data_IF_329994007191
#
_entry.id   IF_329994007191
#
_cell.length_a   1.000
_cell.length_b   1.000
_cell.length_c   1.000
_cell.angle_alpha   90.00
_cell.angle_beta   90.00
_cell.angle_gamma   90.00
#
_symmetry.space_group_name_H-M   'P 1'
#
loop_
_entity.id
_entity.type
_entity.pdbx_description
1 polymer ?
#
# COMPACT_ATOMS: atom_id res chain seq x y z
N UNK A 1 -6.58 7.03 18.95
CA UNK A 1 -6.71 6.18 17.26
C UNK A 1 -4.98 6.45 16.58
N UNK A 2 -4.75 5.18 16.85
CA UNK A 2 -3.39 4.36 16.26
C UNK A 2 -3.05 5.30 14.77
N UNK A 3 -1.98 5.67 14.53
CA UNK A 3 -1.76 6.26 12.88
C UNK A 3 -1.79 4.85 11.95
N UNK A 4 -1.93 5.08 10.88
CA UNK A 4 -2.69 4.29 9.90
C UNK A 4 -1.09 4.19 9.21
N UNK A 5 -1.18 2.98 8.86
CA UNK A 5 0.06 2.34 7.65
C UNK A 5 -1.03 1.46 6.85
N UNK A 6 -0.48 1.79 5.19
CA UNK A 6 -1.05 1.24 3.85
C UNK A 6 0.17 0.38 3.94
N UNK A 7 0.53 -0.69 3.57
CA UNK A 7 1.34 -1.60 2.86
C UNK A 7 1.47 -2.40 2.22
N UNK A 8 2.15 -2.17 0.92
CA UNK A 8 2.51 -2.56 -0.88
C UNK A 8 3.79 -3.56 -0.74
N UNK A 9 3.48 -4.63 -1.35
CA UNK A 9 4.51 -5.78 -1.24
C UNK A 9 5.40 -5.58 -2.43
N UNK A 10 6.76 -6.37 -1.88
CA UNK A 10 7.77 -7.04 -3.43
C UNK A 10 7.16 -7.61 -4.28
N UNK A 11 7.43 -7.33 -5.52
CA UNK A 11 7.26 -8.29 -6.58
C UNK A 11 7.17 -9.62 -6.84
N UNK A 12 6.36 -10.62 -6.63
CA UNK A 12 6.36 -12.18 -5.68
C UNK A 12 6.45 -12.32 -4.54
N UNK A 13 6.55 -11.43 -4.00
CA UNK A 13 6.28 -11.53 -2.36
C UNK A 13 5.02 -10.92 -1.75
N UNK A 14 3.82 -11.80 -1.34
CA UNK A 14 2.69 -11.41 -1.12
C UNK A 14 3.09 -10.74 0.21
N UNK A 15 2.05 -9.67 0.89
CA UNK A 15 2.13 -8.74 2.13
C UNK A 15 1.67 -9.72 3.24
N UNK A 16 0.89 -11.11 3.23
CA UNK A 16 0.99 -11.68 4.29
C UNK A 16 2.51 -12.42 4.81
N UNK A 17 3.70 -12.48 4.03
CA UNK A 17 5.42 -12.38 3.99
C UNK A 17 5.78 -11.49 4.94
N UNK A 18 5.24 -10.35 5.41
CA UNK A 18 5.53 -9.16 6.26
C UNK A 18 4.89 -9.67 7.53
N UNK A 19 3.61 -10.56 7.78
CA UNK A 19 3.01 -10.33 9.04
C UNK A 19 3.89 -10.56 10.64
N UNK A 20 5.00 -11.14 9.97
CA UNK A 20 5.69 -10.69 11.41
C UNK A 20 6.09 -9.09 11.60
N UNK A 21 6.53 -8.86 11.14
CA UNK A 21 6.72 -6.91 10.66
C UNK A 21 5.31 -6.30 11.28
N UNK A 22 4.31 -6.47 10.59
CA UNK A 22 2.78 -6.25 11.05
C UNK A 22 2.62 -6.43 12.36
N UNK A 23 2.79 -7.84 12.98
CA UNK A 23 2.59 -8.15 14.82
C UNK A 23 3.44 -7.32 15.71
N UNK A 24 4.82 -6.90 15.39
CA UNK A 24 5.56 -6.24 15.97
C UNK A 24 5.18 -4.47 15.95
N UNK A 25 4.50 -4.26 14.99
CA UNK A 25 4.11 -2.93 15.06
C UNK A 25 2.81 -2.39 15.10
N UNK A 26 1.47 -3.68 15.48
CA UNK A 26 0.39 -3.76 15.67
C UNK A 26 -0.39 -3.07 17.26
N UNK A 27 0.90 -2.55 17.99
CA UNK A 27 0.55 -2.23 19.33
C UNK A 27 0.47 -1.04 19.00
N UNK A 28 1.49 -0.48 17.82
CA UNK A 28 1.26 2.02 17.96
C UNK A 28 0.79 2.01 16.74
N UNK A 29 0.42 1.37 15.66
CA UNK A 29 -0.23 1.26 14.51
C UNK A 29 -1.24 0.75 14.27
N UNK A 30 -2.31 1.21 13.78
CA UNK A 30 -3.41 0.74 12.33
C UNK A 30 -2.84 -0.07 11.16
N UNK A 31 -2.94 -1.59 10.48
CA UNK A 31 -2.01 -1.30 9.80
C UNK A 31 -2.69 -2.35 8.14
N UNK A 32 -3.21 -1.41 7.61
CA UNK A 32 -3.50 -2.10 5.91
C UNK A 32 -2.86 -2.28 4.91
N UNK A 33 -2.96 -3.36 4.05
CA UNK A 33 -2.27 -3.64 3.53
C UNK A 33 -2.75 -3.97 1.98
N UNK A 34 -2.20 -3.96 0.53
CA UNK A 34 -2.65 -4.66 -0.77
C UNK A 34 -2.29 -6.12 -0.47
N UNK A 35 -3.43 -7.25 -0.75
CA UNK A 35 -2.55 -8.14 -0.14
C UNK A 35 -1.96 -9.07 -1.00
N UNK A 36 -2.27 -9.21 -2.38
CA UNK A 36 -1.61 -8.86 -3.81
C UNK A 36 -2.04 -8.44 -5.10
N UNK A 37 -0.68 -7.77 -5.69
CA UNK A 37 -0.82 -6.89 -6.69
C UNK A 37 -0.75 -7.58 -7.30
N UNK A 38 -1.72 -7.37 -8.87
CA UNK A 38 -1.75 -7.64 -10.45
C UNK A 38 -2.45 -8.88 -10.42
N UNK A 39 -2.97 -9.48 -9.14
CA UNK A 39 -3.92 -10.39 -9.66
C UNK A 39 -5.55 -10.75 -10.00
N UNK A 40 -6.15 -9.28 -9.39
CA UNK A 40 -7.38 -8.90 -10.41
C UNK A 40 -7.14 -8.37 -11.72
N UNK A 41 -7.96 -8.99 -12.83
CA UNK A 41 -7.97 -8.44 -13.90
C UNK A 41 -8.25 -7.25 -14.61
N UNK A 42 -8.69 -6.13 -13.48
CA UNK A 42 -9.00 -4.38 -13.53
C UNK A 42 -7.91 -3.96 -13.53
N UNK A 43 -6.39 -4.59 -12.76
CA UNK A 43 -5.07 -4.20 -12.39
C UNK A 43 -4.23 -4.50 -13.49
N UNK A 44 -4.21 -4.55 -14.69
CA UNK A 44 -3.66 -5.76 -15.47
C UNK A 44 -1.23 -4.68 -15.25
N UNK A 45 -0.66 -5.82 -15.27
CA UNK A 45 0.56 -5.53 -15.25
C UNK A 45 0.83 -4.73 -16.52
N UNK A 46 1.11 -2.99 -16.42
CA UNK A 46 1.30 -2.51 -18.27
C UNK A 46 2.42 -1.62 -17.15
N UNK A 47 2.60 -0.46 -18.81
CA UNK A 47 3.47 0.04 -18.94
C UNK A 47 4.06 0.71 -17.63
N UNK A 48 5.16 1.14 -17.09
CA UNK A 48 5.13 2.02 -15.67
C UNK A 48 4.20 1.61 -14.54
N UNK A 49 3.59 0.18 -14.54
CA UNK A 49 2.87 0.13 -13.50
C UNK A 49 1.53 0.71 -13.10
N UNK A 50 0.89 1.64 -14.18
CA UNK A 50 0.00 2.63 -13.84
C UNK A 50 -1.00 1.53 -13.32
N UNK A 51 -1.44 0.86 -13.68
CA UNK A 51 -2.84 0.17 -12.90
C UNK A 51 -2.05 -0.47 -11.94
N UNK A 52 -1.47 -1.08 -11.56
CA UNK A 52 -0.98 -0.92 -10.08
C UNK A 52 -0.81 -0.34 -9.38
N UNK A 53 -0.29 0.76 -9.24
CA UNK A 53 -0.43 2.06 -8.70
C UNK A 53 -1.78 2.49 -8.55
N UNK A 54 -2.91 2.27 -9.30
CA UNK A 54 -4.06 2.52 -8.96
C UNK A 54 -4.72 1.47 -8.05
N UNK A 55 -4.38 -0.07 -8.04
CA UNK A 55 -4.72 -1.03 -7.03
C UNK A 55 -4.22 -0.18 -5.89
N UNK A 56 -3.05 0.17 -5.50
CA UNK A 56 -2.71 0.82 -4.16
C UNK A 56 -3.59 1.98 -3.99
N UNK A 57 -3.69 2.75 -4.77
CA UNK A 57 -4.96 3.86 -4.21
C UNK A 57 -6.20 3.09 -3.80
N UNK A 58 -6.78 2.27 -4.76
CA UNK A 58 -7.75 1.93 -4.55
C UNK A 58 -7.59 0.84 -3.41
N UNK A 59 -6.90 0.41 -3.03
CA UNK A 59 -7.07 -0.38 -1.66
C UNK A 59 -6.64 0.76 -0.57
N UNK A 60 -6.34 1.73 -0.67
CA UNK A 60 -6.04 2.84 0.35
C UNK A 60 -7.29 3.27 0.69
N UNK A 61 -8.18 3.63 -0.40
CA UNK A 61 -9.23 4.52 0.09
C UNK A 61 -10.38 3.78 0.29
N UNK A 62 -10.45 2.46 -0.02
CA UNK A 62 -11.19 1.84 0.37
C UNK A 62 -11.33 0.79 1.99
N UNK A 63 -10.05 1.07 2.54
CA UNK A 63 -9.50 0.70 3.45
C UNK A 63 -9.05 1.46 4.67
N UNK A 64 -9.22 2.52 4.32
CA UNK A 64 -8.80 3.80 5.24
C UNK A 64 -9.35 4.65 5.97
N UNK A 65 -10.95 4.09 5.87
CA UNK A 65 -11.88 5.00 6.27
C UNK A 65 -11.56 6.62 6.03
N UNK A 66 -11.21 7.01 5.06
CA UNK A 66 -10.82 8.09 4.84
C UNK A 66 -9.72 9.36 5.50
N UNK A 67 -8.86 8.35 6.40
CA UNK A 67 -7.98 8.83 7.31
C UNK A 67 -6.54 8.45 6.31
N UNK A 68 -5.58 9.55 6.35
CA UNK A 68 -4.62 9.68 5.64
C UNK A 68 -3.18 8.64 6.24
N UNK A 69 -2.64 8.19 5.20
CA UNK A 69 -1.87 6.71 5.47
C UNK A 69 -0.40 7.08 5.61
N UNK A 70 0.26 6.47 6.37
CA UNK A 70 1.85 6.29 6.32
C UNK A 70 2.17 4.99 4.81
N UNK A 71 2.28 5.82 4.28
CA UNK A 71 3.31 4.60 3.11
C UNK A 71 3.88 4.23 2.87
N UNK A 72 4.21 2.83 3.39
CA UNK A 72 5.33 1.88 3.51
C UNK A 72 5.02 1.45 2.20
N UNK A 73 6.14 0.99 1.58
CA UNK A 73 6.37 -0.21 0.59
C UNK A 73 7.98 -0.54 0.44
N UNK A 74 7.85 -1.84 0.01
CA UNK A 74 8.95 -2.11 -0.37
C UNK A 74 9.08 -2.82 -2.00
N UNK A 75 10.20 -2.51 -2.18
CA UNK A 75 10.70 -2.75 -3.87
C UNK A 75 9.57 -2.08 -4.87
N UNK A 76 9.55 -3.17 -5.68
CA UNK A 76 7.79 -2.82 -6.02
C UNK A 76 6.87 -1.62 -5.24
N UNK A 77 6.60 -2.67 -4.42
CA UNK A 77 5.89 -1.56 -3.38
C UNK A 77 5.93 -0.09 -3.43
N UNK A 78 7.23 -0.11 -3.28
CA UNK A 78 7.95 1.57 -3.02
C UNK A 78 7.77 2.07 -4.31
N UNK A 79 7.83 1.47 -4.98
CA UNK A 79 7.71 2.44 -6.52
C UNK A 79 6.26 2.76 -6.53
N UNK A 80 5.34 1.50 -6.09
CA UNK A 80 3.79 1.57 -6.47
C UNK A 80 3.25 2.83 -5.94
N UNK A 81 3.99 3.15 -4.35
CA UNK A 81 3.20 3.70 -3.30
C UNK A 81 3.66 5.19 -3.40
N UNK A 82 5.23 5.50 -3.88
CA UNK A 82 5.64 6.79 -4.04
C UNK A 82 5.00 7.61 -5.77
N UNK A 83 3.98 6.50 -6.72
CA UNK A 83 3.52 6.86 -7.94
C UNK A 83 2.31 7.10 -7.08
N UNK A 84 1.72 6.76 -6.35
CA UNK A 84 0.25 6.72 -5.45
C UNK A 84 0.19 8.56 -5.06
N UNK A 85 1.56 8.27 -4.19
CA UNK A 85 1.61 9.63 -3.24
C UNK A 85 1.24 10.99 -4.20
N UNK A 86 2.51 10.61 -5.22
CA UNK A 86 2.46 11.89 -6.41
C UNK A 86 0.75 12.23 -7.26
N UNK A 87 0.24 11.09 -7.34
CA UNK A 87 -1.02 11.41 -7.82
C UNK A 87 -2.59 11.66 -6.91
N UNK A 88 -2.04 11.19 -5.38
CA UNK A 88 -2.99 11.69 -4.50
C UNK A 88 -2.70 11.47 -4.00
N UNK A 89 -1.91 13.25 -3.28
CA UNK A 89 -1.14 13.53 -2.08
C UNK A 89 -1.87 13.94 -0.15
N UNK A 90 -3.08 13.62 -0.44
CA UNK A 90 -4.03 14.23 0.51
C UNK A 90 -4.51 12.76 1.00
N UNK A 91 -4.45 11.67 0.30
CA UNK A 91 -4.09 10.23 0.99
C UNK A 91 -3.53 9.97 2.23
N UNK A 92 -2.07 10.96 2.09
CA UNK A 92 -0.73 10.70 2.58
C UNK A 92 -0.40 11.50 3.85
N UNK A 93 0.19 11.05 4.45
CA UNK A 93 0.15 11.76 5.80
C UNK A 93 2.38 11.72 5.77
N UNK A 94 2.83 10.48 5.47
CA UNK A 94 3.89 10.18 5.40
C UNK A 94 4.65 9.24 4.40
N UNK A 95 6.00 9.44 3.91
CA UNK A 95 6.11 8.12 3.24
C UNK A 95 7.72 7.26 3.57
N UNK A 96 7.53 6.24 3.64
CA UNK A 96 8.73 5.59 4.06
C UNK A 96 9.38 4.26 2.88
#
# INVERSE_FOLDING_TARGET
MKPLIHFAHANGVPSKVYQKLFDELQDDYDIIYVPLLGRDKRYPVDNHWKSLTRQVIDSIVRQSQGRPVIGLGHSLGSVLTFQAALQRPELFSQMI
#
